data_IF_980058636439
#
_entry.id   IF_980058636439
#
_cell.length_a   1.000
_cell.length_b   1.000
_cell.length_c   1.000
_cell.angle_alpha   90.00
_cell.angle_beta   90.00
_cell.angle_gamma   90.00
#
_symmetry.space_group_name_H-M   'P 1'
#
loop_
_entity.id
_entity.type
_entity.pdbx_description
1 polymer ?
#
# COMPACT_ATOMS: atom_id res chain seq x y z
N UNK A 1 29.55 -2.61 -15.28
CA UNK A 1 28.10 -3.63 -15.39
C UNK A 1 28.42 -4.69 -14.22
N UNK A 2 27.49 -4.81 -13.51
CA UNK A 2 26.53 -4.08 -12.61
C UNK A 2 27.06 -4.17 -10.95
N UNK A 3 26.53 -3.66 -10.23
CA UNK A 3 26.35 -4.15 -8.55
C UNK A 3 25.19 -3.16 -8.45
N UNK A 4 24.14 -3.32 -8.57
CA UNK A 4 22.64 -3.14 -8.63
C UNK A 4 22.76 -3.88 -6.73
N UNK A 5 22.75 -3.00 -6.34
CA UNK A 5 21.80 -3.69 -5.12
C UNK A 5 20.48 -3.72 -4.97
N UNK A 6 20.25 -4.93 -5.06
CA UNK A 6 18.24 -4.93 -5.03
C UNK A 6 17.89 -5.56 -3.75
N UNK A 7 16.94 -4.52 -3.04
CA UNK A 7 16.51 -4.86 -1.96
C UNK A 7 15.45 -6.17 -2.02
N UNK A 8 15.76 -6.92 -1.08
CA UNK A 8 14.68 -8.35 -1.31
C UNK A 8 13.47 -8.31 0.22
N UNK A 9 12.19 -8.38 -0.31
CA UNK A 9 11.33 -8.46 0.84
C UNK A 9 11.64 -9.69 1.77
N UNK A 10 11.84 -9.49 2.75
CA UNK A 10 11.73 -11.24 4.16
C UNK A 10 10.79 -11.16 5.55
N UNK A 11 10.38 -11.75 5.16
CA UNK A 11 9.14 -11.91 6.88
C UNK A 11 10.28 -12.45 7.71
N UNK A 12 10.92 -12.43 8.61
CA UNK A 12 11.83 -12.33 9.23
C UNK A 12 11.10 -11.72 10.95
N UNK A 13 11.30 -12.83 11.86
CA UNK A 13 10.99 -11.81 13.21
C UNK A 13 11.77 -11.13 13.63
N UNK A 14 11.70 -9.74 13.79
CA UNK A 14 12.09 -8.74 14.03
C UNK A 14 12.55 -8.84 15.63
N UNK A 15 14.02 -8.80 16.21
CA UNK A 15 14.21 -9.03 17.52
C UNK A 15 14.21 -7.59 18.58
N UNK A 16 13.94 -6.45 17.98
CA UNK A 16 14.12 -5.16 18.53
C UNK A 16 12.93 -4.47 18.87
N UNK A 17 12.85 -3.70 20.30
CA UNK A 17 11.36 -3.16 20.78
C UNK A 17 11.20 -1.76 19.99
N UNK A 18 10.13 -2.20 19.37
CA UNK A 18 9.63 -0.40 18.47
C UNK A 18 8.23 -0.54 18.61
N UNK A 19 8.46 1.02 18.86
CA UNK A 19 7.52 1.72 18.89
C UNK A 19 6.03 1.52 18.02
N UNK A 20 5.13 1.36 18.77
CA UNK A 20 3.14 0.98 17.75
C UNK A 20 3.15 1.79 16.98
N UNK A 21 3.86 1.53 15.07
CA UNK A 21 3.06 2.01 14.38
C UNK A 21 1.84 2.13 14.09
N UNK A 22 0.96 2.57 14.16
CA UNK A 22 -0.57 3.50 13.62
C UNK A 22 -0.89 2.77 12.37
N UNK A 23 -1.54 2.12 11.54
CA UNK A 23 -1.74 1.73 10.36
C UNK A 23 -2.23 3.20 9.16
N UNK A 24 -0.55 3.34 8.48
CA UNK A 24 -1.39 4.67 8.08
C UNK A 24 -1.80 4.65 6.99
N UNK A 25 -3.11 5.33 6.74
CA UNK A 25 -4.18 5.68 5.65
C UNK A 25 -4.10 5.59 4.38
N UNK A 26 -3.91 5.15 3.24
CA UNK A 26 -4.21 5.74 2.09
C UNK A 26 -5.24 5.81 1.28
N UNK A 27 -5.27 6.95 1.20
CA UNK A 27 -6.10 7.80 0.52
C UNK A 27 -6.10 8.26 -0.91
N UNK A 28 -7.39 8.07 -1.84
CA UNK A 28 -7.54 8.68 -2.82
C UNK A 28 -7.35 10.34 -3.84
N UNK A 29 -6.02 10.69 -4.26
CA UNK A 29 -5.94 11.73 -4.74
C UNK A 29 -6.66 12.61 -5.52
N UNK A 30 -7.38 11.71 -6.69
CA UNK A 30 -9.08 12.24 -7.81
C UNK A 30 -9.53 11.53 -7.41
N UNK A 31 -11.09 11.74 -7.93
CA UNK A 31 -12.12 11.06 -8.57
C UNK A 31 -11.70 10.34 -9.24
N UNK A 32 -12.01 8.35 -9.39
CA UNK A 32 -11.87 8.03 -10.33
C UNK A 32 -12.31 7.13 -10.61
N UNK A 33 -12.92 6.77 -12.10
CA UNK A 33 -14.24 6.05 -12.50
C UNK A 33 -13.90 4.62 -12.63
N UNK A 34 -13.74 3.55 -12.45
CA UNK A 34 -13.52 1.94 -12.49
C UNK A 34 -14.45 1.55 -13.21
N UNK A 35 -13.84 1.24 -14.53
CA UNK A 35 -14.65 0.73 -15.52
C UNK A 35 -15.00 -0.73 -15.42
N UNK A 36 -15.95 -0.84 -15.89
CA UNK A 36 -16.31 -2.55 -15.23
C UNK A 36 -15.14 -3.26 -16.46
N UNK A 37 -15.33 -4.84 -15.40
CA UNK A 37 -14.60 -6.05 -16.06
C UNK A 37 -12.14 -5.25 -16.26
N UNK A 38 -12.16 -4.84 -15.59
CA UNK A 38 -10.86 -3.95 -16.06
C UNK A 38 -9.98 -3.15 -14.62
N UNK A 39 -8.76 -3.42 -14.94
CA UNK A 39 -7.91 -2.80 -13.89
C UNK A 39 -7.53 -0.73 -14.11
N UNK A 40 -6.84 0.00 -13.24
CA UNK A 40 -6.78 0.70 -13.09
C UNK A 40 -5.55 1.36 -12.48
N UNK A 41 -4.89 2.13 -12.84
CA UNK A 41 -4.23 2.58 -11.72
C UNK A 41 -4.77 4.01 -11.20
N UNK A 42 -4.89 4.11 -9.98
CA UNK A 42 -5.63 5.34 -9.02
C UNK A 42 -4.64 5.76 -8.54
N UNK A 43 -4.14 7.28 -8.37
CA UNK A 43 -3.63 7.80 -7.34
C UNK A 43 -3.74 8.12 -6.47
N UNK A 44 -2.74 7.86 -5.43
CA UNK A 44 -3.24 8.37 -4.00
C UNK A 44 -2.08 9.04 -3.61
N UNK A 45 -2.20 9.15 -2.18
CA UNK A 45 -1.16 9.80 -1.06
C UNK A 45 -1.41 9.15 -0.06
N UNK A 46 -0.85 9.39 1.08
CA UNK A 46 -0.93 8.98 2.26
C UNK A 46 -0.08 10.06 2.61
N UNK A 47 -0.41 10.31 4.20
CA UNK A 47 0.00 11.16 5.21
C UNK A 47 1.79 11.53 5.99
N UNK A 48 2.61 10.19 5.29
CA UNK A 48 4.20 10.00 5.25
C UNK A 48 4.37 10.73 4.26
N UNK A 49 5.63 12.02 4.56
CA UNK A 49 6.16 12.66 3.71
C UNK A 49 7.76 12.09 3.94
N UNK A 50 7.84 11.55 5.21
CA UNK A 50 9.85 10.45 4.94
C UNK A 50 9.64 9.80 3.40
N UNK A 51 10.61 9.83 3.21
CA UNK A 51 11.28 8.51 1.91
C UNK A 51 11.19 7.03 2.48
N UNK A 52 10.45 6.73 3.61
CA UNK A 52 10.14 5.55 4.20
C UNK A 52 9.91 4.55 3.14
N UNK A 53 10.11 3.05 2.89
CA UNK A 53 8.84 1.88 1.74
C UNK A 53 8.31 2.09 2.83
N UNK A 54 6.60 1.86 2.44
CA UNK A 54 5.51 1.36 2.84
C UNK A 54 5.16 0.31 2.35
N UNK A 55 4.70 -0.84 3.01
CA UNK A 55 3.92 -1.99 2.43
C UNK A 55 2.87 -1.86 2.93
N UNK A 56 1.30 -1.72 1.45
CA UNK A 56 -0.04 -1.84 1.94
C UNK A 56 -0.12 -3.32 2.74
N UNK A 57 -0.87 -3.21 3.95
CA UNK A 57 -1.19 -3.41 5.02
C UNK A 57 -2.98 -4.36 4.92
N UNK A 58 -3.42 -3.57 4.71
CA UNK A 58 -5.16 -3.84 4.46
C UNK A 58 -5.88 -3.17 3.56
N UNK A 59 -6.34 -3.92 2.86
CA UNK A 59 -7.79 -3.17 2.01
C UNK A 59 -8.92 -2.55 2.65
N UNK A 60 -9.20 -1.81 2.56
CA UNK A 60 -10.31 -1.14 3.56
C UNK A 60 -11.96 -2.87 2.88
N UNK A 61 -12.82 -2.04 4.01
CA UNK A 61 -13.65 -3.11 3.66
C UNK A 61 -15.10 -2.84 2.82
N UNK A 62 -14.98 -0.98 2.67
CA UNK A 62 -15.65 -0.57 2.02
C UNK A 62 -15.34 -1.15 0.39
N UNK A 63 -14.33 -1.21 0.17
CA UNK A 63 -14.07 -1.82 -1.38
C UNK A 63 -14.48 -3.26 -1.93
N UNK A 64 -13.98 -3.91 -0.13
CA UNK A 64 -14.67 -5.19 -0.52
C UNK A 64 -16.01 -5.92 -0.67
N UNK A 65 -16.95 -4.87 0.27
CA UNK A 65 -18.34 -4.66 -0.13
C UNK A 65 -18.76 -4.38 -1.48
N UNK A 66 -17.65 -3.48 -2.56
CA UNK A 66 -18.34 -3.25 -3.54
C UNK A 66 -17.63 -4.62 -4.90
N UNK A 67 -16.81 -5.46 -4.36
CA UNK A 67 -16.64 -6.32 -4.90
C UNK A 67 -14.86 -5.56 -5.41
N UNK A 68 -14.31 -4.69 -5.28
CA UNK A 68 -12.73 -4.09 -5.67
C UNK A 68 -12.19 -4.72 -5.02
N UNK A 69 -10.65 -4.52 -6.03
CA UNK A 69 -9.44 -5.63 -5.39
C UNK A 69 -8.35 -4.39 -5.54
N UNK A 70 -7.41 -4.34 -4.54
CA UNK A 70 -6.51 -3.70 -4.56
C UNK A 70 -5.47 -4.27 -4.33
N UNK A 71 -4.37 -4.29 -5.67
CA UNK A 71 -2.93 -5.13 -5.40
C UNK A 71 -2.24 -4.62 -4.22
N UNK A 72 -1.81 -5.83 -3.53
CA UNK A 72 -0.10 -5.60 -2.89
C UNK A 72 0.78 -5.31 -3.38
N UNK A 73 1.24 -3.91 -2.76
CA UNK A 73 2.19 -2.73 -3.17
C UNK A 73 2.90 -3.03 -2.24
N UNK A 74 4.11 -2.14 -2.21
CA UNK A 74 5.54 -1.36 -1.99
C UNK A 74 5.73 -0.46 -2.63
N UNK A 75 5.38 0.90 -1.67
CA UNK A 75 5.80 2.65 -2.20
C UNK A 75 6.37 3.13 -1.49
N UNK A 76 7.28 3.82 -2.01
CA UNK A 76 8.21 5.12 -0.91
C UNK A 76 6.88 6.49 -1.19
N UNK A 77 6.90 7.28 -0.27
CA UNK A 77 6.47 8.66 0.13
C UNK A 77 6.60 9.18 -1.45
N UNK A 78 5.56 9.89 -1.79
CA UNK A 78 5.71 10.83 -3.27
C UNK A 78 4.64 10.53 -4.05
N UNK A 79 4.75 10.44 -5.39
CA UNK A 79 3.36 9.90 -6.17
C UNK A 79 3.36 8.72 -6.00
N UNK A 80 2.12 8.13 -5.27
CA UNK A 80 1.37 6.31 -5.03
C UNK A 80 0.52 6.33 -6.59
N UNK A 81 0.61 4.56 -7.00
CA UNK A 81 -0.46 4.97 -8.09
C UNK A 81 -0.45 3.29 -7.68
N UNK A 82 -1.85 2.73 -6.92
CA UNK A 82 -2.05 1.67 -6.57
C UNK A 82 -3.66 1.07 -7.99
N UNK A 83 -3.01 -0.43 -8.26
CA UNK A 83 -3.71 -0.81 -8.78
C UNK A 83 -5.13 -1.00 -8.19
N UNK A 84 -5.77 -0.74 -9.35
CA UNK A 84 -7.05 -1.42 -8.35
C UNK A 84 -8.18 -1.62 -9.84
N UNK A 85 -8.60 -3.22 -9.12
CA UNK A 85 -9.03 -3.91 -10.38
C UNK A 85 -10.77 -3.95 -10.03
N UNK A 86 -11.69 -3.71 -10.84
CA UNK A 86 -13.06 -3.90 -10.66
C UNK A 86 -13.47 -4.87 -11.85
N UNK A 87 -14.01 -6.20 -10.96
CA UNK A 87 -13.92 -7.31 -11.43
C UNK A 87 -15.82 -7.23 -12.02
N UNK A 88 -16.16 -6.37 -11.67
CA UNK A 88 -17.66 -6.48 -11.54
C UNK A 88 -18.06 -6.45 -13.40
N UNK A 89 -19.45 -6.06 -13.36
CA UNK A 89 -20.00 -5.79 -14.33
C UNK A 89 -20.32 -3.81 -14.66
N UNK A 90 -20.34 -3.43 -13.47
CA UNK A 90 -20.51 -2.23 -13.06
C UNK A 90 -19.54 -1.26 -13.14
N UNK A 91 -19.80 -0.38 -13.60
CA UNK A 91 -19.04 1.22 -13.27
C UNK A 91 -19.11 1.51 -11.66
N UNK A 92 -17.88 1.44 -10.85
CA UNK A 92 -17.75 2.03 -9.81
C UNK A 92 -17.11 3.11 -9.77
N UNK A 93 -17.30 4.07 -8.75
CA UNK A 93 -16.81 5.68 -8.24
C UNK A 93 -15.91 5.39 -7.02
N UNK A 94 -14.47 5.94 -6.98
CA UNK A 94 -13.98 5.90 -5.97
C UNK A 94 -13.48 7.75 -5.81
N UNK A 95 -14.19 7.83 -4.95
CA UNK A 95 -14.23 9.65 -4.51
C UNK A 95 -12.61 10.02 -3.93
N UNK A 96 -12.34 11.27 -4.20
CA UNK A 96 -11.31 12.10 -3.66
C UNK A 96 -11.29 11.93 -2.19
N UNK A 97 -10.14 11.74 -1.55
CA UNK A 97 -10.06 11.31 0.18
C UNK A 97 -10.63 10.05 0.38
N UNK A 98 -11.52 9.57 -0.29
CA UNK A 98 -11.73 8.12 0.08
C UNK A 98 -10.54 7.09 0.57
N UNK A 99 -10.49 6.62 2.00
CA UNK A 99 -9.59 5.48 2.14
C UNK A 99 -9.95 4.14 1.01
N UNK A 100 -8.78 4.01 0.65
CA UNK A 100 -9.18 2.98 -0.38
C UNK A 100 -8.29 1.42 0.56
N UNK A 101 -6.99 1.58 1.34
CA UNK A 101 -6.02 0.65 1.51
C UNK A 101 -5.21 1.54 3.02
N UNK A 102 -4.71 0.59 4.08
CA UNK A 102 -3.61 1.18 4.96
C UNK A 102 -2.45 0.34 4.80
N UNK A 103 -1.27 1.21 4.90
CA UNK A 103 0.11 0.59 4.86
C UNK A 103 0.47 0.69 6.31
N UNK A 104 1.98 -0.14 6.13
CA UNK A 104 2.73 -0.30 7.29
C UNK A 104 4.18 0.27 6.91
N UNK A 105 5.12 1.11 7.69
CA UNK A 105 6.55 1.41 7.36
C UNK A 105 7.09 -0.17 7.42
N UNK A 106 7.72 0.19 6.71
CA UNK A 106 9.15 -1.31 6.15
C UNK A 106 11.09 -0.65 6.72
N UNK A 107 11.58 -1.36 7.83
CA UNK A 107 12.61 -1.14 8.06
C UNK A 107 13.19 -1.77 7.36
N UNK A 108 14.44 -1.32 6.52
CA UNK A 108 15.58 -1.90 5.89
C UNK A 108 16.63 -2.19 6.75
N UNK A 109 16.78 -3.23 6.80
CA UNK A 109 18.22 -4.19 7.26
C UNK A 109 18.93 -3.95 7.02
N UNK A 110 20.51 -3.46 7.60
CA UNK A 110 21.78 -3.64 7.22
C UNK A 110 22.29 -4.57 6.12
N UNK A 111 21.39 -5.92 5.91
CA UNK A 111 21.61 -7.01 5.11
C UNK A 111 20.77 -6.73 3.63
N UNK A 112 20.33 -5.19 3.54
CA UNK A 112 19.38 -4.85 2.32
C UNK A 112 17.92 -5.60 2.45
N UNK A 113 17.82 -5.41 3.22
CA UNK A 113 16.40 -6.36 3.16
C UNK A 113 15.07 -5.98 4.08
N UNK A 114 14.04 -5.98 3.34
CA UNK A 114 12.93 -4.93 4.16
C UNK A 114 12.21 -6.03 4.96
N UNK A 115 12.10 -5.55 5.49
CA UNK A 115 10.95 -5.87 7.25
C UNK A 115 9.81 -5.16 7.61
N UNK A 116 8.34 -5.90 7.72
CA UNK A 116 7.43 -5.24 8.66
C UNK A 116 8.13 -4.89 9.81
N UNK A 117 7.67 -4.10 10.51
CA UNK A 117 8.02 -3.22 12.19
C UNK A 117 6.91 -4.07 12.60
N UNK A 118 6.77 -5.40 12.68
CA UNK A 118 5.66 -6.04 13.30
C UNK A 118 5.41 -5.81 14.70
N UNK A 119 4.30 -5.76 15.78
CA UNK A 119 3.76 -5.98 16.76
C UNK A 119 3.09 -7.01 16.92
N UNK A 120 3.61 -7.90 17.97
CA UNK A 120 3.06 -8.75 18.22
C UNK A 120 1.77 -8.59 19.97
N UNK A 121 0.61 -9.45 19.53
CA UNK A 121 -0.29 -9.49 20.52
C UNK A 121 0.00 -9.54 21.92
#
# INVERSE_FOLDING_TARGET
>A
MADQKVNILLSAPATEEVEVDFPIPVRVAETTVLHPSAETFVPCYSEVSDNTPLLLSAQSPQLSERSLMVAPAVFNAGIIRLLVTNPSSNSEVLYKDQQISSATRLVESSAGTLAEASACP
#
